data_IF_789255438110
#
_entry.id   IF_789255438110
#
_cell.length_a   1.000
_cell.length_b   1.000
_cell.length_c   1.000
_cell.angle_alpha   90.00
_cell.angle_beta   90.00
_cell.angle_gamma   90.00
#
_symmetry.space_group_name_H-M   'P 1'
#
loop_
_entity.id
_entity.type
_entity.pdbx_description
1 polymer ?
#
# COMPACT_ATOMS: atom_id res chain seq x y z
N UNK A 1 5.09 -4.14 4.02
CA UNK A 1 3.38 -4.54 4.33
C UNK A 1 3.84 -2.69 5.26
N UNK A 2 1.94 -2.88 5.72
CA UNK A 2 1.46 -1.86 6.14
C UNK A 2 0.42 -2.62 7.23
N UNK A 3 -0.14 -2.27 8.43
CA UNK A 3 -1.04 -2.58 8.91
C UNK A 3 -1.73 -1.09 9.56
N UNK A 4 -3.52 -1.02 9.06
CA UNK A 4 -4.05 -0.02 9.69
C UNK A 4 -5.73 -0.76 10.36
N UNK A 5 -5.87 -0.56 11.26
CA UNK A 5 -7.14 -1.13 12.19
C UNK A 5 -7.10 -2.62 12.23
N UNK A 6 -6.02 -3.36 12.27
CA UNK A 6 -5.86 -4.80 11.80
C UNK A 6 -6.15 -5.09 10.51
N UNK A 7 -6.22 -4.13 9.41
CA UNK A 7 -6.04 -4.44 8.50
C UNK A 7 -4.73 -4.47 7.67
N UNK A 8 -3.99 -5.82 7.34
CA UNK A 8 -2.58 -6.13 7.05
C UNK A 8 -2.58 -6.31 5.54
N UNK A 9 -1.80 -5.25 4.97
CA UNK A 9 -1.57 -5.59 4.04
C UNK A 9 -0.24 -5.16 3.33
N UNK A 10 0.34 -6.01 1.85
CA UNK A 10 1.97 -5.99 1.68
C UNK A 10 1.51 -5.80 -0.01
N UNK A 11 2.61 -4.87 -0.27
CA UNK A 11 2.96 -4.23 -1.88
C UNK A 11 4.04 -5.29 -2.39
N UNK A 12 3.91 -5.68 -3.80
CA UNK A 12 5.46 -6.49 -4.05
C UNK A 12 5.84 -5.49 -4.51
N UNK A 13 7.52 -5.26 -4.28
CA UNK A 13 8.80 -4.69 -5.05
C UNK A 13 8.34 -4.70 -6.26
N UNK A 14 8.40 -5.40 -7.14
CA UNK A 14 8.34 -5.51 -9.12
C UNK A 14 7.35 -4.27 -9.03
N UNK A 15 5.99 -4.44 -8.13
CA UNK A 15 4.69 -3.78 -8.74
C UNK A 15 5.08 -2.45 -8.31
N UNK A 16 5.90 -1.92 -6.92
CA UNK A 16 6.34 -0.57 -7.05
C UNK A 16 7.12 -0.27 -8.01
N UNK A 17 8.15 -0.73 -8.39
CA UNK A 17 9.26 -0.46 -9.31
C UNK A 17 9.10 0.11 -10.54
N UNK A 18 7.66 -0.47 -11.18
CA UNK A 18 6.82 -0.44 -12.23
C UNK A 18 5.40 0.96 -12.21
N UNK A 19 4.90 0.56 -11.31
CA UNK A 19 3.97 1.38 -10.68
C UNK A 19 4.24 2.22 -9.55
N UNK A 20 5.30 3.50 -9.54
CA UNK A 20 5.79 4.00 -8.54
C UNK A 20 4.67 4.15 -6.89
N UNK A 21 3.95 4.50 -7.76
CA UNK A 21 2.41 5.31 -6.60
C UNK A 21 1.86 4.49 -6.67
N UNK A 22 1.22 3.91 -5.08
CA UNK A 22 -0.33 2.70 -5.53
C UNK A 22 -1.40 3.87 -4.74
N UNK A 23 -1.89 4.04 -4.78
CA UNK A 23 -3.35 4.88 -3.86
C UNK A 23 -4.46 3.45 -3.45
N UNK A 24 -4.27 3.33 -2.32
CA UNK A 24 -4.96 2.54 -1.82
C UNK A 24 -5.90 2.89 -0.73
N UNK A 25 -6.85 1.84 -0.20
CA UNK A 25 -7.55 2.48 1.22
C UNK A 25 -7.36 1.44 2.35
N UNK A 26 -6.80 1.37 3.30
CA UNK A 26 -6.28 0.28 4.45
C UNK A 26 -7.24 0.85 6.28
N UNK A 27 -7.65 -0.05 6.20
CA UNK A 27 -8.31 0.64 7.63
C UNK A 27 -9.14 1.31 7.14
N UNK A 28 -9.87 1.46 6.36
CA UNK A 28 -10.80 2.72 6.16
C UNK A 28 -9.78 4.02 5.76
N UNK A 29 -9.01 4.34 5.65
CA UNK A 29 -7.69 4.95 6.13
C UNK A 29 -7.35 5.37 3.92
N UNK A 30 -7.72 6.40 3.60
CA UNK A 30 -6.93 6.44 1.96
C UNK A 30 -5.78 6.79 2.24
N UNK A 31 -4.28 5.49 1.74
CA UNK A 31 -2.93 6.23 2.02
C UNK A 31 -2.22 5.83 0.30
N UNK A 32 -0.99 6.75 0.21
CA UNK A 32 -0.21 6.29 -1.03
C UNK A 32 0.71 5.74 -0.72
N UNK A 33 1.50 4.42 -1.07
CA UNK A 33 2.38 3.22 -1.09
C UNK A 33 3.50 4.10 -2.32
N UNK A 34 4.36 4.41 -1.80
CA UNK A 34 5.73 4.55 -2.58
C UNK A 34 6.53 3.50 -2.64
N UNK A 35 8.02 3.36 -3.20
CA UNK A 35 9.08 2.72 -3.30
C UNK A 35 10.45 3.90 -3.26
#
# INVERSE_FOLDING_TARGET
GVEIEGDARAYSVPLLSRHEIVNDVVGGKPIAVTW
#
